data_IF_727054610745
#
_entry.id   IF_727054610745
#
_cell.length_a   1.000
_cell.length_b   1.000
_cell.length_c   1.000
_cell.angle_alpha   90.00
_cell.angle_beta   90.00
_cell.angle_gamma   90.00
#
_symmetry.space_group_name_H-M   'P 1'
#
loop_
_entity.id
_entity.type
_entity.pdbx_description
1 polymer ?
#
# COMPACT_ATOMS: atom_id res chain seq x y z
N UNK A 1 -7.61 -21.17 17.72
CA UNK A 1 -7.06 -20.45 17.52
C UNK A 1 -6.94 -18.69 16.79
N UNK A 2 -6.05 -17.85 16.92
CA UNK A 2 -5.92 -16.63 17.08
C UNK A 2 -6.07 -15.77 15.51
N UNK A 3 -7.72 -15.85 15.47
CA UNK A 3 -8.11 -14.58 14.02
C UNK A 3 -6.85 -13.64 14.05
N UNK A 4 -6.10 -13.52 13.01
CA UNK A 4 -4.93 -12.37 12.42
C UNK A 4 -6.04 -10.78 12.52
N UNK A 5 -6.13 -10.02 12.90
CA UNK A 5 -6.35 -8.58 12.47
C UNK A 5 -5.94 -8.57 11.22
N UNK A 6 -6.90 -7.65 9.97
CA UNK A 6 -6.42 -7.23 8.91
C UNK A 6 -5.04 -5.81 9.60
N UNK A 7 -3.89 -6.02 8.61
CA UNK A 7 -3.07 -4.59 8.73
C UNK A 7 -3.07 -3.68 7.63
N UNK A 8 -3.65 -4.64 6.20
CA UNK A 8 -3.55 -3.72 5.08
C UNK A 8 -4.13 -4.00 4.44
N UNK A 9 -4.89 -3.55 3.66
CA UNK A 9 -5.88 -3.01 2.62
C UNK A 9 -5.01 -2.44 1.87
N UNK A 10 -4.78 -3.08 0.38
CA UNK A 10 -4.80 -2.73 -0.88
C UNK A 10 -6.29 -2.66 -2.00
N UNK A 11 -6.18 -1.56 -2.38
CA UNK A 11 -7.93 -1.09 -2.83
C UNK A 11 -7.64 -0.82 -4.44
N UNK A 12 -7.04 -1.69 -5.70
CA UNK A 12 -7.03 -1.49 -6.97
C UNK A 12 -8.08 -0.50 -7.59
N UNK A 13 -8.42 0.24 -7.76
CA UNK A 13 -9.44 1.80 -8.10
C UNK A 13 -9.77 1.06 -9.70
N UNK A 14 -10.79 0.54 -10.15
CA UNK A 14 -11.55 0.74 -11.55
C UNK A 14 -11.24 1.99 -12.72
N UNK A 15 -10.61 2.34 -13.53
CA UNK A 15 -10.94 3.24 -14.19
C UNK A 15 -12.56 3.98 -14.29
N UNK A 16 -13.18 3.13 -14.44
CA UNK A 16 -15.09 3.25 -14.87
C UNK A 16 -15.47 2.43 -13.41
N UNK A 17 -15.95 3.09 -12.36
CA UNK A 17 -16.75 2.43 -12.11
C UNK A 17 -18.65 3.24 -11.85
N UNK A 18 -19.20 2.26 -11.85
CA UNK A 18 -20.83 2.80 -11.99
C UNK A 18 -20.79 2.50 -10.22
N UNK A 19 -22.17 3.61 -10.12
CA UNK A 19 -22.37 4.20 -8.88
C UNK A 19 -22.69 2.94 -7.82
N UNK A 20 -23.12 1.79 -8.07
CA UNK A 20 -23.78 0.75 -7.62
C UNK A 20 -22.68 -0.46 -7.18
N UNK A 21 -21.83 -0.51 -7.94
CA UNK A 21 -20.61 -0.94 -8.05
C UNK A 21 -19.78 -0.35 -6.80
N UNK A 22 -19.14 0.62 -6.47
CA UNK A 22 -18.64 1.64 -5.73
C UNK A 22 -19.62 1.76 -4.12
N UNK A 23 -20.84 1.28 -4.59
CA UNK A 23 -21.56 1.61 -3.05
C UNK A 23 -21.44 -0.45 -2.32
N UNK A 24 -21.42 -1.18 -3.10
CA UNK A 24 -21.10 -2.43 -2.95
C UNK A 24 -19.67 -2.45 -2.02
N UNK A 25 -18.78 -2.17 -3.34
CA UNK A 25 -16.87 -1.80 -2.53
C UNK A 25 -17.25 -0.97 -1.14
N UNK A 26 -17.88 0.00 -1.11
CA UNK A 26 -17.93 0.58 0.27
C UNK A 26 -18.84 -0.01 1.31
N UNK A 27 -19.74 -1.05 0.90
CA UNK A 27 -20.52 -1.22 2.40
C UNK A 27 -19.39 -2.65 2.50
N UNK A 28 -17.96 -3.48 1.54
CA UNK A 28 -17.70 -4.50 1.64
C UNK A 28 -16.78 -3.78 2.69
N UNK A 29 -16.10 -2.76 2.69
CA UNK A 29 -14.63 -1.95 2.97
C UNK A 29 -15.37 -1.83 4.71
N UNK A 30 -16.42 -0.87 4.79
CA UNK A 30 -16.84 -0.86 6.27
C UNK A 30 -17.22 -1.76 7.10
N UNK A 31 -17.84 -3.04 6.63
CA UNK A 31 -17.40 -4.20 6.82
C UNK A 31 -16.34 -4.71 7.52
N UNK A 32 -15.59 -4.68 6.79
CA UNK A 32 -13.88 -5.00 6.53
C UNK A 32 -13.26 -4.35 8.04
N UNK A 33 -13.60 -2.90 8.51
CA UNK A 33 -13.08 -2.60 9.22
C UNK A 33 -13.32 -2.95 10.71
N UNK A 34 -14.40 -3.93 10.44
CA UNK A 34 -14.50 -4.55 12.21
C UNK A 34 -13.45 -5.66 12.23
N UNK A 35 -12.76 -6.17 11.40
CA UNK A 35 -11.77 -6.89 11.50
C UNK A 35 -10.27 -5.99 11.28
N UNK A 36 -9.86 -5.04 11.47
CA UNK A 36 -8.49 -4.21 10.98
C UNK A 36 -8.22 -4.08 12.14
N UNK A 37 -6.69 -4.18 12.81
CA UNK A 37 -5.70 -3.87 13.86
C UNK A 37 -6.06 -2.55 14.07
N UNK A 38 -5.95 -1.88 14.97
CA UNK A 38 -5.59 -1.13 15.89
C UNK A 38 -4.71 -0.01 15.37
N UNK A 39 -3.71 -0.14 14.13
CA UNK A 39 -2.63 1.03 13.13
C UNK A 39 -3.33 -0.16 12.12
N UNK A 40 -4.11 0.34 11.39
CA UNK A 40 -3.95 -0.30 9.59
C UNK A 40 -3.66 0.70 8.41
N UNK A 41 -3.33 0.45 7.56
CA UNK A 41 -3.03 1.04 6.21
C UNK A 41 -4.32 0.47 5.03
N UNK A 42 -4.70 1.47 4.65
CA UNK A 42 -5.66 1.48 3.25
C UNK A 42 -4.55 1.98 2.12
N UNK A 43 -4.66 1.40 1.15
CA UNK A 43 -3.75 1.59 -0.46
C UNK A 43 -4.97 1.81 -0.93
N UNK A 44 -5.27 3.21 -1.58
CA UNK A 44 -6.33 3.62 -2.61
C UNK A 44 -5.38 3.44 -4.01
N UNK A 45 -5.30 2.11 -4.73
CA UNK A 45 -4.47 3.02 -5.94
C UNK A 45 -5.10 3.34 -7.25
N UNK A 46 -5.13 4.27 -7.35
CA UNK A 46 -6.05 5.24 -8.49
C UNK A 46 -4.92 5.92 -9.57
N UNK A 47 -5.51 6.32 -10.53
CA UNK A 47 -5.32 6.38 -12.01
C UNK A 47 -4.61 7.57 -11.42
N UNK A 48 -5.85 8.42 -13.12
CA UNK A 48 -5.58 9.99 -12.82
C UNK A 48 -6.32 10.79 -11.64
N UNK A 49 -5.74 11.78 -11.03
CA UNK A 49 -6.44 12.32 -9.94
C UNK A 49 -7.50 12.72 -9.50
N UNK A 50 -7.90 13.58 -10.58
CA UNK A 50 -9.26 14.25 -11.41
C UNK A 50 -10.17 12.86 -11.54
N UNK A 51 -10.05 12.15 -12.31
CA UNK A 51 -10.84 11.20 -12.10
C UNK A 51 -11.00 10.02 -11.37
N UNK A 52 -10.34 10.09 -10.46
CA UNK A 52 -9.96 9.24 -9.14
C UNK A 52 -10.47 9.63 -8.25
N UNK A 53 -10.57 11.17 -7.59
CA UNK A 53 -10.72 12.19 -6.25
C UNK A 53 -12.39 11.64 -6.28
N UNK A 54 -13.46 11.44 -6.82
CA UNK A 54 -15.11 11.38 -6.24
C UNK A 54 -15.12 10.14 -5.12
N UNK A 55 -14.57 8.77 -5.92
CA UNK A 55 -14.19 7.45 -5.52
C UNK A 55 -13.16 8.20 -4.42
N UNK A 56 -12.68 8.55 -4.17
CA UNK A 56 -11.88 9.04 -2.89
C UNK A 56 -11.96 9.41 -1.71
N UNK A 57 -12.71 10.10 -1.70
CA UNK A 57 -13.32 11.16 -1.36
C UNK A 57 -14.51 10.63 -0.58
N UNK A 58 -15.30 9.46 -1.41
CA UNK A 58 -16.63 8.81 -0.59
C UNK A 58 -15.81 7.57 0.29
N UNK A 59 -14.74 7.11 -0.24
CA UNK A 59 -13.86 5.98 1.10
C UNK A 59 -12.92 6.88 2.25
N UNK A 60 -12.63 7.91 2.00
CA UNK A 60 -12.23 8.59 3.15
C UNK A 60 -13.61 8.67 4.06
N UNK A 61 -15.14 9.40 3.40
CA UNK A 61 -15.79 9.55 4.19
C UNK A 61 -16.65 7.74 5.29
N UNK A 62 -16.27 6.98 4.55
CA UNK A 62 -16.36 5.51 5.08
C UNK A 62 -15.44 5.22 6.41
N UNK A 63 -14.04 5.48 6.22
CA UNK A 63 -12.82 5.63 6.88
C UNK A 63 -13.53 6.36 8.29
N UNK A 64 -13.87 7.29 8.15
CA UNK A 64 -14.48 8.81 8.82
C UNK A 64 -15.35 8.25 9.95
N UNK A 65 -15.88 7.67 9.32
CA UNK A 65 -17.67 7.16 9.99
C UNK A 65 -16.64 5.76 10.88
N UNK A 66 -16.21 4.92 10.26
CA UNK A 66 -15.26 3.72 11.08
C UNK A 66 -15.13 4.43 12.46
N UNK A 67 -13.98 5.44 12.16
CA UNK A 67 -13.02 6.15 13.09
C UNK A 67 -13.76 7.14 14.30
N UNK A 68 -14.69 7.77 13.62
CA UNK A 68 -15.97 8.53 14.95
C UNK A 68 -16.30 6.70 15.72
N UNK A 69 -16.89 5.57 15.11
CA UNK A 69 -17.19 4.99 16.12
C UNK A 69 -16.10 4.04 16.72
N UNK A 70 -14.95 3.83 16.81
CA UNK A 70 -13.82 3.39 17.00
C UNK A 70 -12.74 4.64 17.60
N UNK A 71 -12.99 4.59 18.93
CA UNK A 71 -11.43 5.54 19.50
C UNK A 71 -10.43 5.40 19.31
N UNK A 72 -9.91 4.10 19.24
CA UNK A 72 -9.23 3.65 19.81
C UNK A 72 -8.37 3.55 18.40
N UNK A 73 -8.65 3.35 17.23
CA UNK A 73 -8.22 2.92 15.66
C UNK A 73 -7.83 4.20 15.19
N UNK A 74 -6.56 3.76 14.02
CA UNK A 74 -5.69 4.24 13.56
C UNK A 74 -5.54 3.86 11.96
N UNK A 75 -5.66 4.88 11.36
CA UNK A 75 -5.98 4.62 9.95
C UNK A 75 -5.27 5.55 9.22
N UNK A 76 -4.09 4.78 8.10
CA UNK A 76 -3.23 5.45 7.29
C UNK A 76 -3.90 5.45 5.71
N UNK A 77 -4.04 6.43 5.06
CA UNK A 77 -4.70 6.35 3.85
C UNK A 77 -3.73 6.74 2.97
N UNK A 78 -3.17 5.86 2.41
CA UNK A 78 -2.36 5.94 1.38
C UNK A 78 -3.19 5.85 -0.36
N UNK A 79 -3.30 7.31 -0.45
CA UNK A 79 -3.88 7.37 -2.34
C UNK A 79 -3.11 7.06 -2.82
N UNK A 80 -2.58 6.70 -3.69
CA UNK A 80 -1.85 6.46 -4.87
C UNK A 80 -2.44 7.22 -6.34
N UNK A 81 -1.80 7.84 -6.71
CA UNK A 81 -2.34 8.59 -8.09
C UNK A 81 -1.35 9.43 -9.09
N UNK A 82 -1.78 9.65 -9.93
CA UNK A 82 -0.96 10.60 -11.34
C UNK A 82 -1.69 11.85 -11.17
N UNK A 83 -0.75 13.16 -11.64
CA UNK A 83 -1.35 14.53 -12.24
C UNK A 83 -0.31 15.13 -13.33
N UNK A 84 -0.81 15.99 -13.95
CA UNK A 84 -0.06 17.12 -15.30
C UNK A 84 0.44 18.06 -13.68
N UNK A 85 2.05 17.83 -13.46
CA UNK A 85 2.47 18.95 -12.65
C UNK A 85 3.62 18.84 -13.38
N UNK A 86 3.84 20.03 -14.84
CA UNK A 86 4.45 20.73 -15.25
C UNK A 86 4.50 22.19 -15.20
N UNK A 87 3.42 22.46 -14.93
CA UNK A 87 3.78 24.11 -13.83
C UNK A 87 3.09 24.67 -12.68
N UNK A 88 3.63 25.24 -11.83
CA UNK A 88 3.06 26.03 -10.75
C UNK A 88 1.49 26.46 -10.66
N UNK A 89 0.75 26.68 -12.14
CA UNK A 89 -0.53 26.88 -11.80
C UNK A 89 -1.21 25.65 -11.77
N UNK A 90 -0.28 24.64 -12.31
CA UNK A 90 -1.40 22.93 -12.09
C UNK A 90 -1.13 22.61 -10.71
N UNK A 91 0.00 22.86 -9.85
CA UNK A 91 0.02 22.52 -8.73
C UNK A 91 -1.03 23.03 -8.03
N UNK A 92 -1.39 24.84 -8.17
CA UNK A 92 -1.73 25.53 -7.48
C UNK A 92 -3.38 24.98 -7.63
N UNK A 93 -4.15 24.48 -9.04
CA UNK A 93 -4.89 23.90 -9.10
C UNK A 93 -5.69 22.29 -8.85
N UNK A 94 -4.33 21.51 -8.56
CA UNK A 94 -4.25 20.24 -8.20
C UNK A 94 -4.81 20.78 -6.32
N UNK A 95 -3.91 20.94 -6.05
CA UNK A 95 -3.87 21.92 -4.31
C UNK A 95 -5.77 22.20 -3.86
N UNK A 96 -5.92 23.31 -4.84
CA UNK A 96 -6.31 23.82 -4.25
C UNK A 96 -8.06 22.99 -4.77
N UNK A 97 -8.50 21.82 -5.63
CA UNK A 97 -9.39 21.51 -6.03
C UNK A 97 -9.78 20.21 -5.78
N UNK A 98 -8.78 19.86 -5.44
CA UNK A 98 -8.65 17.84 -5.18
C UNK A 98 -7.86 18.04 -3.55
N UNK A 99 -6.72 18.28 -3.65
CA UNK A 99 -6.08 18.30 -1.88
C UNK A 99 -6.37 18.61 -0.79
N UNK A 100 -6.89 19.78 -1.35
CA UNK A 100 -7.69 20.59 0.17
C UNK A 100 -9.17 20.33 0.42
N UNK A 101 -10.23 20.26 -0.56
CA UNK A 101 -11.53 19.71 -0.41
C UNK A 101 -11.09 18.00 0.67
N UNK A 102 -10.02 17.27 0.42
CA UNK A 102 -9.81 16.03 1.05
C UNK A 102 -9.25 16.26 2.38
N UNK A 103 -8.25 17.28 2.45
CA UNK A 103 -7.83 17.44 3.62
C UNK A 103 -9.26 18.16 4.27
N UNK A 104 -10.01 18.98 4.54
CA UNK A 104 -11.06 19.32 5.15
C UNK A 104 -12.04 18.27 5.50
N UNK A 105 -12.00 17.33 4.50
CA UNK A 105 -12.71 16.01 4.93
C UNK A 105 -12.05 15.09 6.33
N UNK A 106 -11.11 15.57 6.78
CA UNK A 106 -10.32 14.81 7.28
C UNK A 106 -10.03 15.90 8.65
N UNK A 107 -10.07 16.69 8.93
CA UNK A 107 -10.17 18.11 9.79
C UNK A 107 -10.38 17.66 11.11
N UNK A 108 -11.32 17.13 11.48
CA UNK A 108 -11.64 16.84 13.12
C UNK A 108 -10.66 15.79 13.51
N UNK A 109 -9.88 14.96 12.88
CA UNK A 109 -9.24 13.91 13.59
C UNK A 109 -7.63 14.75 13.88
N UNK A 110 -7.79 15.63 12.73
CA UNK A 110 -6.50 16.99 13.19
C UNK A 110 -6.56 17.86 14.39
N UNK A 111 -7.61 17.88 14.44
CA UNK A 111 -7.90 19.19 15.49
C UNK A 111 -7.94 17.78 17.13
N UNK A 112 -7.92 16.62 17.02
CA UNK A 112 -8.10 16.01 17.91
C UNK A 112 -6.97 15.41 18.06
N UNK A 113 -6.00 15.22 17.15
CA UNK A 113 -4.63 14.79 17.64
C UNK A 113 -3.99 15.86 18.13
N UNK A 114 -4.67 17.67 17.92
CA UNK A 114 -3.82 18.64 18.12
C UNK A 114 -4.37 18.86 19.51
N UNK A 115 -5.90 18.70 20.14
CA UNK A 115 -5.85 18.80 21.71
C UNK A 115 -5.40 17.99 22.49
N UNK A 116 -4.70 16.68 22.29
CA UNK A 116 -4.27 15.35 22.94
C UNK A 116 -3.09 15.15 23.04
N UNK A 117 -1.91 16.32 21.94
CA UNK A 117 -0.63 16.31 21.49
C UNK A 117 -0.54 14.37 21.40
N UNK A 118 -0.92 14.34 20.23
CA UNK A 118 -0.96 13.08 19.73
C UNK A 118 -1.14 12.51 18.47
N UNK A 119 -0.60 11.98 17.69
CA UNK A 119 -0.83 11.96 16.34
C UNK A 119 -2.25 11.97 15.90
N UNK A 120 -2.53 12.27 14.89
CA UNK A 120 -3.85 12.26 14.05
C UNK A 120 -4.42 10.68 13.79
N UNK A 121 -5.54 10.46 13.91
CA UNK A 121 -6.12 8.86 14.12
C UNK A 121 -6.20 8.57 12.55
N UNK A 122 -6.41 9.76 11.80
CA UNK A 122 -6.55 9.62 10.16
C UNK A 122 -5.37 10.26 9.68
N UNK A 123 -4.28 9.58 9.11
CA UNK A 123 -3.15 10.30 8.58
C UNK A 123 -3.47 9.91 6.38
N UNK A 124 -3.31 11.33 5.94
CA UNK A 124 -3.25 11.40 4.70
C UNK A 124 -2.31 11.49 3.99
N UNK A 125 -1.48 10.49 2.99
CA UNK A 125 -0.68 9.85 2.85
C UNK A 125 -0.69 9.95 0.56
N UNK A 126 -0.61 10.99 0.32
CA UNK A 126 -0.66 10.88 -1.42
C UNK A 126 0.96 10.43 -1.53
N UNK A 127 0.25 9.50 -2.27
CA UNK A 127 1.21 8.30 -3.57
C UNK A 127 1.75 8.84 -4.54
N UNK A 128 2.28 10.15 -5.16
CA UNK A 128 2.45 10.58 -5.99
C UNK A 128 3.24 9.43 -7.24
N UNK A 129 2.82 9.91 -8.01
CA UNK A 129 3.19 9.02 -9.82
C UNK A 129 3.40 9.92 -10.77
N UNK A 130 4.58 9.94 -10.61
CA UNK A 130 5.23 11.20 -11.29
C UNK A 130 5.56 10.74 -13.39
N UNK A 131 4.59 11.58 -14.09
CA UNK A 131 5.57 11.15 -15.36
C UNK A 131 6.92 11.06 -15.88
N UNK A 132 7.46 10.42 -16.64
CA UNK A 132 8.98 11.30 -17.55
C UNK A 132 9.25 12.72 -17.42
N UNK A 133 8.46 13.48 -17.50
CA UNK A 133 8.83 14.82 -17.90
C UNK A 133 8.01 16.07 -16.90
N UNK A 134 8.15 15.51 -15.42
CA UNK A 134 8.40 16.16 -14.36
C UNK A 134 9.21 16.29 -14.04
N UNK A 135 9.80 17.76 -13.72
CA UNK A 135 10.91 18.02 -12.27
C UNK A 135 10.79 18.08 -10.89
N UNK A 136 11.95 18.20 -10.37
CA UNK A 136 11.54 17.92 -9.34
C UNK A 136 11.60 19.15 -8.46
N UNK A 137 11.42 20.39 -8.95
CA UNK A 137 11.17 21.21 -8.12
C UNK A 137 9.26 21.73 -8.70
N UNK A 138 8.63 21.36 -9.09
CA UNK A 138 7.34 20.95 -9.43
C UNK A 138 6.87 20.11 -8.25
N UNK A 139 7.60 18.84 -8.08
CA UNK A 139 7.12 17.94 -6.64
C UNK A 139 7.68 18.49 -5.42
N UNK A 140 8.71 19.32 -5.24
CA UNK A 140 9.17 20.09 -4.09
C UNK A 140 8.05 21.01 -3.43
N UNK A 141 7.74 21.73 -4.37
CA UNK A 141 6.39 23.19 -4.45
C UNK A 141 5.78 21.90 -4.25
N UNK A 142 4.85 21.25 -4.80
CA UNK A 142 3.71 20.46 -4.46
C UNK A 142 3.78 19.71 -2.85
N UNK A 143 4.75 18.98 -2.78
CA UNK A 143 5.05 18.35 -1.37
C UNK A 143 5.34 19.19 0.06
N UNK A 144 5.74 20.02 -0.68
CA UNK A 144 6.17 21.26 0.47
C UNK A 144 4.38 22.01 1.06
N UNK A 145 3.44 22.08 0.24
CA UNK A 145 2.35 22.53 -0.05
C UNK A 145 1.26 21.53 0.69
N UNK A 146 1.75 20.09 0.53
CA UNK A 146 0.99 19.11 1.45
C UNK A 146 1.81 19.26 2.62
N UNK A 147 2.71 19.36 2.57
CA UNK A 147 3.07 18.90 4.12
C UNK A 147 2.52 20.12 5.03
N UNK A 148 2.41 21.82 4.88
CA UNK A 148 2.03 22.51 5.57
C UNK A 148 0.45 22.02 5.75
N UNK A 149 -0.44 21.80 5.51
CA UNK A 149 -1.80 21.07 5.67
C UNK A 149 -1.71 19.69 6.24
N UNK A 150 -0.49 19.52 7.19
CA UNK A 150 -0.40 18.01 6.81
C UNK A 150 -0.90 16.74 6.75
N UNK A 151 -0.52 16.61 5.43
CA UNK A 151 -0.67 15.63 4.54
C UNK A 151 1.10 15.24 4.64
N UNK A 152 1.06 13.97 4.76
CA UNK A 152 2.63 13.52 4.09
C UNK A 152 3.14 13.16 2.74
N UNK A 153 3.47 13.63 2.05
CA UNK A 153 3.78 13.55 0.60
C UNK A 153 4.73 12.19 0.20
N UNK A 154 4.55 10.84 -0.17
CA UNK A 154 5.09 10.07 -1.00
C UNK A 154 5.13 10.03 -2.48
N UNK A 155 6.07 9.10 -2.78
CA UNK A 155 6.81 9.36 -4.19
C UNK A 155 6.74 7.85 -4.33
N UNK A 156 5.65 7.30 -5.61
CA UNK A 156 6.23 6.26 -6.02
C UNK A 156 7.33 6.39 -7.58
N UNK A 157 8.27 5.50 -7.69
CA UNK A 157 9.21 5.64 -9.30
C UNK A 157 9.12 4.01 -9.43
N UNK A 158 9.66 4.80 -10.58
CA UNK A 158 9.33 3.29 -11.78
C UNK A 158 10.92 3.69 -12.57
N UNK A 159 11.15 2.68 -13.77
CA UNK A 159 12.10 2.85 -14.47
C UNK A 159 12.59 3.49 -15.67
N UNK A 160 11.40 4.41 -15.46
CA UNK A 160 12.02 5.93 -16.53
C UNK A 160 11.45 7.00 -15.52
N UNK A 161 11.72 6.72 -14.29
CA UNK A 161 11.57 8.33 -13.33
C UNK A 161 12.47 8.30 -12.21
N UNK A 162 13.60 7.06 -11.77
CA UNK A 162 14.38 7.07 -10.80
C UNK A 162 15.55 7.70 -10.89
N UNK A 163 15.25 8.89 -12.21
CA UNK A 163 16.00 10.25 -11.66
C UNK A 163 15.74 10.88 -10.82
N UNK A 164 14.72 11.23 -10.42
CA UNK A 164 14.07 11.79 -9.65
C UNK A 164 14.47 11.39 -8.33
N UNK A 165 15.29 10.22 -7.85
CA UNK A 165 16.05 9.59 -6.33
C UNK A 165 16.78 10.59 -6.86
N UNK A 166 17.59 10.97 -7.42
CA UNK A 166 18.93 11.52 -6.99
C UNK A 166 18.83 12.85 -6.72
N UNK A 167 17.90 13.60 -6.46
CA UNK A 167 17.58 15.01 -6.13
C UNK A 167 16.96 14.79 -4.39
N UNK A 168 18.63 15.46 -3.73
CA UNK A 168 18.80 15.61 -2.23
C UNK A 168 17.03 15.90 -1.34
N UNK A 169 16.57 17.34 -2.03
CA UNK A 169 15.63 18.15 -1.54
C UNK A 169 14.62 17.91 -2.04
N UNK A 170 14.15 16.95 -3.06
CA UNK A 170 12.97 16.18 -2.93
C UNK A 170 12.82 15.02 -1.95
N UNK A 171 13.99 14.05 -2.10
CA UNK A 171 14.06 13.31 -1.01
C UNK A 171 13.71 13.89 0.30
N UNK A 172 14.43 14.73 0.83
CA UNK A 172 14.21 15.58 1.92
C UNK A 172 12.51 15.74 2.55
N UNK A 173 11.57 16.52 1.33
CA UNK A 173 10.60 16.95 1.18
C UNK A 173 9.41 15.34 1.30
N UNK A 174 10.07 14.21 0.82
CA UNK A 174 8.84 12.97 0.72
C UNK A 174 8.96 12.63 2.08
N UNK A 175 7.91 11.64 2.76
CA UNK A 175 7.90 11.20 3.85
C UNK A 175 8.30 9.22 3.30
N UNK A 176 7.94 8.68 1.91
CA UNK A 176 8.42 7.43 1.50
C UNK A 176 8.96 7.77 0.34
N UNK A 177 9.37 6.68 -0.19
CA UNK A 177 9.51 6.52 -1.70
C UNK A 177 9.28 4.78 -1.86
N UNK A 178 8.55 4.61 -2.77
CA UNK A 178 8.15 3.22 -3.46
C UNK A 178 8.58 2.93 -4.49
N UNK A 179 9.90 2.31 -4.76
CA UNK A 179 10.13 1.86 -5.90
C UNK A 179 9.19 0.34 -6.56
N UNK A 180 9.58 0.79 -8.03
CA UNK A 180 8.81 -0.04 -8.93
C UNK A 180 10.02 -0.61 -10.35
N UNK A 181 10.06 -2.19 -10.71
CA UNK A 181 9.99 -2.20 -11.88
C UNK A 181 10.07 -1.75 -13.22
N UNK A 182 10.38 -1.94 -14.05
CA UNK A 182 9.93 -1.17 -15.34
C UNK A 182 9.68 -0.14 -15.63
N UNK A 183 8.15 0.47 -16.63
CA UNK A 183 7.79 1.04 -16.87
C UNK A 183 6.19 1.65 -16.88
N UNK A 184 5.61 0.71 -16.40
CA UNK A 184 3.86 0.30 -16.19
C UNK A 184 3.62 1.69 -15.40
N UNK A 185 2.36 1.59 -15.60
CA UNK A 185 1.66 2.55 -15.03
C UNK A 185 0.12 1.74 -15.21
N UNK A 186 -0.16 0.36 -15.74
CA UNK A 186 -0.88 -0.27 -15.00
C UNK A 186 -1.10 -0.32 -13.45
N UNK A 187 -2.26 0.04 -12.85
CA UNK A 187 -2.80 0.20 -11.29
C UNK A 187 -2.56 -1.30 -10.46
N UNK A 188 -2.98 -2.26 -11.08
CA UNK A 188 -2.52 -3.91 -10.72
C UNK A 188 -1.29 -3.94 -10.27
N UNK A 189 -0.26 -3.23 -11.52
CA UNK A 189 1.49 -3.43 -11.18
C UNK A 189 1.93 -2.39 -10.16
N UNK A 190 1.60 -1.33 -10.60
CA UNK A 190 1.68 0.02 -9.14
C UNK A 190 1.46 -1.11 -7.47
N UNK A 191 -0.05 -1.02 -7.53
CA UNK A 191 -0.12 -2.16 -6.38
C UNK A 191 0.57 -2.94 -5.89
N UNK A 192 0.98 -4.10 -6.99
CA UNK A 192 2.20 -5.17 -6.71
C UNK A 192 3.53 -4.36 -6.16
N UNK A 193 3.85 -3.61 -6.44
CA UNK A 193 5.35 -2.89 -5.86
C UNK A 193 4.75 -2.50 -4.85
N UNK A 194 3.80 -1.74 -5.04
CA UNK A 194 3.89 -0.78 -2.94
C UNK A 194 3.52 -2.35 -2.38
N UNK A 195 2.72 -3.34 -2.18
CA UNK A 195 2.82 -4.64 -1.63
C UNK A 195 4.34 -5.25 -1.41
N UNK A 196 5.43 -5.20 -2.14
CA UNK A 196 6.20 -5.92 -2.66
C UNK A 196 7.36 -4.86 -1.96
N UNK A 197 7.39 -3.43 -1.82
CA UNK A 197 7.95 -3.10 -0.81
C UNK A 197 7.53 -3.02 0.56
N UNK A 198 6.85 -3.13 1.20
CA UNK A 198 6.10 -2.94 2.24
C UNK A 198 6.87 -4.75 2.73
N UNK A 199 6.41 -6.34 1.79
CA UNK A 199 6.61 -7.16 2.30
C UNK A 199 8.43 -7.23 2.63
N UNK A 200 9.40 -6.36 1.67
CA UNK A 200 10.53 -6.31 1.78
C UNK A 200 10.75 -5.55 3.11
N UNK A 201 10.72 -4.27 3.15
CA UNK A 201 10.71 -3.36 4.43
C UNK A 201 10.32 -4.12 5.85
N UNK A 202 9.21 -5.16 5.86
CA UNK A 202 8.88 -6.08 6.74
C UNK A 202 9.76 -7.30 6.74
N UNK A 203 10.27 -7.50 5.92
CA UNK A 203 11.09 -9.08 5.98
C UNK A 203 12.80 -8.63 6.33
N UNK A 204 12.86 -7.28 6.10
CA UNK A 204 14.48 -6.55 6.62
C UNK A 204 14.44 -6.31 8.09
N UNK A 205 13.00 -5.86 8.73
CA UNK A 205 12.85 -5.57 10.01
C UNK A 205 13.06 -7.13 10.21
N UNK A 206 12.56 -7.94 10.22
CA UNK A 206 12.26 -9.29 10.72
C UNK A 206 13.79 -9.72 11.18
N UNK A 207 14.70 -9.47 9.58
CA UNK A 207 16.29 -9.95 9.72
C UNK A 207 16.94 -9.21 10.58
N UNK A 208 16.83 -7.72 10.87
CA UNK A 208 17.40 -7.33 12.12
C UNK A 208 16.67 -7.10 13.55
N UNK A 209 15.60 -7.75 13.74
CA UNK A 209 15.21 -8.64 14.76
C UNK A 209 16.00 -9.48 14.77
N UNK A 210 16.78 -10.55 13.91
CA UNK A 210 16.90 -12.22 14.32
C UNK A 210 15.72 -13.26 14.40
N UNK A 211 14.62 -12.59 13.60
CA UNK A 211 13.49 -13.19 14.30
C UNK A 211 12.78 -14.17 13.34
N UNK A 212 12.85 -15.30 13.66
CA UNK A 212 12.81 -16.80 12.95
C UNK A 212 11.89 -17.13 12.02
N UNK A 213 10.80 -15.97 12.13
CA UNK A 213 9.33 -16.21 11.35
C UNK A 213 9.96 -15.92 9.69
N UNK A 214 10.80 -15.89 9.44
CA UNK A 214 10.75 -16.06 7.16
C UNK A 214 10.10 -16.62 6.32
N UNK A 215 9.58 -17.77 6.93
CA UNK A 215 8.66 -18.55 5.99
C UNK A 215 6.99 -18.64 7.01
N UNK A 216 7.20 -17.64 8.19
CA UNK A 216 5.30 -17.58 8.83
C UNK A 216 4.88 -16.70 7.63
N UNK A 217 3.55 -17.07 7.46
CA UNK A 217 2.81 -15.91 6.88
C UNK A 217 3.22 -14.45 6.62
N UNK A 218 2.56 -13.60 5.68
CA UNK A 218 2.85 -12.19 6.06
C UNK A 218 1.99 -11.83 6.82
N UNK A 219 1.61 -10.72 7.90
CA UNK A 219 0.92 -9.89 8.09
C UNK A 219 -0.25 -10.02 7.55
N UNK A 220 -1.58 -10.17 7.94
CA UNK A 220 -2.87 -10.05 7.42
C UNK A 220 -3.48 -9.08 6.85
N UNK A 221 -3.46 -9.17 5.14
CA UNK A 221 -3.52 -8.25 4.51
C UNK A 221 -4.52 -9.00 2.92
N UNK A 222 -5.31 -7.83 2.76
CA UNK A 222 -6.20 -8.16 1.20
C UNK A 222 -5.91 -7.07 0.30
N UNK A 223 -6.16 -7.79 -0.85
CA UNK A 223 -6.19 -7.19 -2.64
C UNK A 223 -7.42 -7.26 -2.79
N UNK A 224 -7.99 -6.10 -2.90
CA UNK A 224 -9.58 -5.92 -3.59
C UNK A 224 -9.14 -5.32 -4.87
N UNK A 225 -9.50 -5.81 -5.93
CA UNK A 225 -9.48 -5.72 -7.45
C UNK A 225 -10.61 -5.23 -7.60
N UNK A 226 -10.84 -4.23 -8.16
CA UNK A 226 -12.00 -3.15 -8.35
C UNK A 226 -12.43 -3.35 -10.12
N UNK A 227 -11.78 -3.58 -10.71
CA UNK A 227 -11.21 -3.73 -11.84
C UNK A 227 -12.04 -5.24 -12.51
N UNK A 228 -12.23 -6.47 -11.45
CA UNK A 228 -12.64 -7.60 -11.56
C UNK A 228 -13.64 -8.08 -11.00
N UNK A 229 -13.77 -7.11 -9.73
CA UNK A 229 -14.55 -7.39 -8.43
C UNK A 229 -13.82 -8.55 -7.58
N UNK A 230 -12.64 -8.98 -7.45
CA UNK A 230 -12.49 -9.86 -6.68
C UNK A 230 -11.22 -9.72 -5.61
N UNK A 231 -11.49 -10.26 -4.69
CA UNK A 231 -10.45 -9.99 -2.89
C UNK A 231 -9.78 -11.22 -3.40
N UNK A 232 -8.47 -11.07 -2.64
CA UNK A 232 -7.19 -11.78 -2.97
C UNK A 232 -6.73 -11.89 -1.19
N UNK A 233 -6.41 -12.85 -0.54
CA UNK A 233 -5.69 -12.84 0.85
C UNK A 233 -4.38 -12.35 0.84
N UNK A 234 -3.38 -12.47 -0.48
CA UNK A 234 -2.35 -12.00 -0.33
C UNK A 234 -1.83 -12.00 -1.89
N UNK A 235 -0.63 -11.63 -2.12
CA UNK A 235 -0.12 -11.33 -3.43
C UNK A 235 0.08 -12.56 -4.11
N UNK A 236 0.75 -13.34 -3.57
CA UNK A 236 0.62 -15.24 -4.49
C UNK A 236 -0.44 -15.43 -5.15
N UNK A 237 -1.34 -15.22 -3.98
CA UNK A 237 -3.06 -14.88 -4.62
C UNK A 237 -3.60 -14.64 -5.80
N UNK A 238 -3.13 -12.94 -5.32
CA UNK A 238 -3.35 -12.05 -6.87
C UNK A 238 -2.63 -12.25 -7.89
N UNK A 239 -1.57 -12.28 -7.97
CA UNK A 239 -0.41 -13.22 -8.97
C UNK A 239 -1.01 -13.96 -9.93
N UNK A 240 -1.43 -15.42 -8.78
CA UNK A 240 -2.27 -16.82 -9.68
C UNK A 240 -3.22 -16.47 -10.34
N UNK A 241 -4.13 -15.64 -9.60
CA UNK A 241 -5.66 -14.88 -9.79
C UNK A 241 -6.24 -16.10 -9.11
N UNK A 242 -6.16 -16.24 -7.85
CA UNK A 242 -6.52 -17.07 -7.22
C UNK A 242 -7.64 -16.39 -5.63
N UNK A 243 -8.46 -15.90 -6.51
CA UNK A 243 -9.89 -15.12 -5.61
C UNK A 243 -10.03 -16.06 -4.75
N UNK A 244 -10.64 -15.20 -3.17
CA UNK A 244 -11.55 -15.68 -2.25
C UNK A 244 -12.93 -15.86 -2.89
N UNK A 245 -13.42 -14.71 -3.32
CA UNK A 245 -14.65 -14.43 -3.85
C UNK A 245 -14.01 -13.54 -5.43
N UNK A 246 -15.63 -13.81 -6.14
CA UNK A 246 -15.79 -13.49 -7.40
C UNK A 246 -16.94 -12.29 -6.77
N UNK A 247 -16.49 -10.89 -7.12
CA UNK A 247 -17.89 -9.62 -6.50
C UNK A 247 -17.48 -9.57 -4.77
N UNK A 248 -18.24 -8.55 -4.38
CA UNK A 248 -18.67 -8.10 -3.17
C UNK A 248 -19.89 -8.37 -2.85
N UNK A 249 -20.68 -9.48 -3.06
CA UNK A 249 -22.19 -10.38 -2.74
C UNK A 249 -21.88 -11.01 -1.09
N UNK A 250 -20.70 -11.01 -0.54
CA UNK A 250 -20.48 -11.57 0.43
C UNK A 250 -20.52 -10.66 1.25
N UNK A 251 -20.63 -10.97 2.87
CA UNK A 251 -20.43 -10.22 4.20
C UNK A 251 -19.03 -10.34 4.23
N UNK A 252 -18.51 -8.63 5.07
CA UNK A 252 -17.06 -9.06 5.72
C UNK A 252 -16.90 -10.19 6.46
N UNK A 253 -17.72 -10.69 7.17
CA UNK A 253 -17.81 -11.78 8.46
C UNK A 253 -17.29 -13.07 7.30
N UNK A 254 -18.19 -13.59 6.38
CA UNK A 254 -17.78 -14.52 5.55
C UNK A 254 -16.60 -14.56 4.78
N UNK A 255 -16.08 -13.54 4.05
CA UNK A 255 -14.90 -13.31 3.55
C UNK A 255 -14.05 -13.62 4.21
N UNK A 256 -13.86 -12.55 5.63
CA UNK A 256 -12.73 -13.23 6.74
C UNK A 256 -12.94 -14.63 7.42
N UNK A 257 -14.16 -15.30 7.03
CA UNK A 257 -13.93 -17.15 7.19
C UNK A 257 -13.20 -17.43 6.02
N UNK A 258 -13.40 -17.14 5.02
CA UNK A 258 -12.55 -18.00 3.72
C UNK A 258 -11.24 -17.07 3.64
N UNK A 259 -10.62 -15.89 4.21
CA UNK A 259 -9.92 -15.93 4.70
C UNK A 259 -8.42 -16.46 5.18
N UNK A 260 -9.11 -16.92 6.69
CA UNK A 260 -8.62 -17.65 7.28
C UNK A 260 -8.64 -19.25 7.09
N UNK A 261 -9.27 -19.85 6.36
CA UNK A 261 -9.31 -20.86 5.66
C UNK A 261 -8.09 -21.01 4.36
N UNK A 262 -8.02 -19.99 4.11
CA UNK A 262 -6.75 -19.73 2.77
C UNK A 262 -5.31 -19.21 3.40
N UNK A 263 -5.53 -19.10 4.96
CA UNK A 263 -4.46 -18.43 5.56
C UNK A 263 -3.38 -19.77 6.03
N UNK A 264 -4.45 -20.69 6.24
CA UNK A 264 -3.96 -22.14 6.75
C UNK A 264 -3.63 -23.00 5.44
N UNK A 265 -3.77 -22.47 4.23
CA UNK A 265 -3.10 -23.49 3.24
C UNK A 265 -1.71 -23.25 3.13
N UNK A 266 -1.23 -24.62 2.92
CA UNK A 266 0.36 -24.08 2.52
C UNK A 266 0.90 -23.63 1.36
N UNK A 267 0.53 -22.11 1.69
CA UNK A 267 1.51 -21.18 0.93
C UNK A 267 3.07 -21.25 0.79
N UNK A 268 3.65 -21.33 -0.58
CA UNK A 268 4.96 -20.89 -0.60
C UNK A 268 5.39 -19.54 -0.29
N UNK A 269 5.37 -18.85 1.25
CA UNK A 269 5.60 -17.72 1.30
C UNK A 269 7.10 -17.46 1.33
N UNK A 270 7.95 -18.29 1.62
CA UNK A 270 9.31 -18.40 1.67
C UNK A 270 10.10 -17.82 -0.12
N UNK A 271 9.40 -18.25 -1.04
CA UNK A 271 9.18 -18.15 -2.65
C UNK A 271 8.98 -16.91 -3.03
N UNK A 272 7.85 -16.69 -2.37
CA UNK A 272 7.28 -15.02 -2.55
C UNK A 272 7.80 -14.05 -1.92
N UNK A 273 8.67 -14.20 -0.80
CA UNK A 273 9.48 -12.90 -0.12
C UNK A 273 10.58 -13.40 -1.13
N UNK A 274 11.45 -14.49 -1.63
CA UNK A 274 12.39 -14.24 -2.63
C UNK A 274 12.59 -13.90 -3.50
N UNK A 275 11.43 -13.91 -4.68
CA UNK A 275 10.70 -13.32 -5.65
C UNK A 275 10.36 -11.99 -5.59
N UNK A 276 10.35 -11.36 -4.37
CA UNK A 276 9.91 -10.24 -4.05
C UNK A 276 11.66 -9.59 -3.92
N UNK A 277 12.48 -9.92 -3.08
CA UNK A 277 13.56 -9.52 -2.35
C UNK A 277 14.87 -9.21 -4.10
N UNK A 278 14.46 -10.10 -4.73
CA UNK A 278 15.13 -10.17 -6.12
C UNK A 278 14.46 -8.85 -6.97
N UNK A 279 13.74 -8.55 -6.87
CA UNK A 279 12.87 -7.14 -7.72
C UNK A 279 13.43 -6.48 -7.12
N UNK A 280 13.80 -5.99 -6.05
CA UNK A 280 14.67 -5.04 -5.25
C UNK A 280 16.48 -5.20 -5.61
N UNK A 281 16.80 -5.83 -6.09
CA UNK A 281 18.40 -5.93 -5.84
C UNK A 281 18.94 -5.29 -6.57
N UNK A 282 18.06 -4.63 -8.11
CA UNK A 282 18.19 -4.35 -9.20
C UNK A 282 18.21 -2.40 -8.92
N UNK A 283 17.41 -2.64 -8.04
CA UNK A 283 16.75 -0.88 -7.64
C UNK A 283 17.54 0.00 -7.17
N UNK A 284 17.89 1.40 -7.86
CA UNK A 284 18.30 2.54 -7.30
C UNK A 284 18.21 3.09 -5.87
N UNK A 285 18.17 1.97 -5.23
CA UNK A 285 17.70 2.25 -3.32
C UNK A 285 19.88 3.06 -3.06
N UNK A 286 19.52 3.11 -2.29
CA UNK A 286 20.63 3.31 -0.85
C UNK A 286 21.77 2.28 -0.92
N UNK A 287 22.96 2.16 -0.75
CA UNK A 287 23.88 1.77 -0.66
C UNK A 287 23.75 0.72 0.69
N UNK A 288 23.09 1.16 1.37
CA UNK A 288 23.13 0.52 2.94
C UNK A 288 21.67 -0.22 2.77
N UNK A 289 20.38 -0.06 1.99
CA UNK A 289 19.52 -0.80 1.94
C UNK A 289 19.75 -1.83 0.80
N UNK A 290 20.80 -1.99 -0.46
CA UNK A 290 21.76 -2.89 -1.43
C UNK A 290 22.00 -3.95 -0.52
N UNK A 291 23.01 -3.90 0.68
CA UNK A 291 23.35 -4.42 1.60
C UNK A 291 22.69 -5.02 2.52
N UNK A 292 21.80 -4.50 2.96
CA UNK A 292 20.71 -5.22 3.87
C UNK A 292 19.91 -6.14 2.92
N UNK A 293 19.44 -5.50 1.82
CA UNK A 293 18.89 -6.69 0.96
C UNK A 293 20.07 -7.73 0.40
N UNK A 294 21.17 -8.12 0.03
CA UNK A 294 21.55 -9.18 0.00
C UNK A 294 22.34 -9.80 0.76
N UNK A 295 22.15 -9.50 2.26
CA UNK A 295 21.90 -10.30 3.56
C UNK A 295 20.84 -10.99 3.49
N UNK A 296 19.74 -10.34 2.95
CA UNK A 296 18.14 -11.01 3.27
C UNK A 296 18.22 -12.26 2.32
N UNK A 297 18.95 -11.92 1.14
CA UNK A 297 18.68 -12.93 0.30
C UNK A 297 19.61 -14.33 0.51
N UNK A 298 20.28 -14.07 0.83
CA UNK A 298 21.51 -15.23 1.36
C UNK A 298 20.94 -15.80 2.68
N UNK A 299 20.61 -15.51 3.91
CA UNK A 299 19.16 -15.68 4.38
C UNK A 299 18.36 -16.59 4.18
N UNK A 300 17.22 -16.12 3.07
CA UNK A 300 16.19 -16.80 2.60
C UNK A 300 16.74 -18.00 1.43
N UNK A 301 18.03 -18.13 1.08
CA UNK A 301 18.78 -19.15 -0.12
C UNK A 301 19.12 -20.19 1.30
N UNK A 302 19.76 -19.54 2.36
CA UNK A 302 20.06 -21.13 3.53
C UNK A 302 18.60 -21.11 4.03
N UNK A 303 17.59 -20.42 4.05
CA UNK A 303 16.51 -21.71 4.70
C UNK A 303 15.63 -22.54 3.82
N UNK A 304 16.18 -22.29 2.54
CA UNK A 304 15.80 -23.18 1.83
C UNK A 304 16.17 -24.59 1.51
N UNK A 305 18.03 -24.32 1.79
CA UNK A 305 18.54 -25.75 1.71
C UNK A 305 18.54 -26.49 3.51
N UNK A 306 17.79 -25.97 4.28
CA UNK A 306 17.58 -26.71 5.46
C UNK A 306 15.92 -27.24 5.32
N UNK A 307 15.41 -26.73 4.47
CA UNK A 307 13.45 -27.16 3.99
C UNK A 307 13.42 -28.09 2.85
N UNK A 308 14.76 -29.07 2.14
CA UNK A 308 14.74 -29.83 1.36
C UNK A 308 14.88 -31.13 2.07
N UNK A 309 14.24 -32.33 2.50
CA UNK A 309 14.26 -33.43 2.97
C UNK A 309 15.57 -33.79 2.30
N UNK A 310 16.29 -34.29 2.80
CA UNK A 310 17.39 -35.32 2.63
C UNK A 310 16.83 -36.52 1.85
N UNK A 311 16.24 -36.83 0.92
CA UNK A 311 16.10 -38.15 0.50
C UNK A 311 17.07 -38.92 1.16
N UNK A 312 16.91 -39.69 1.99
CA UNK A 312 18.13 -40.72 2.23
C UNK A 312 18.29 -41.34 0.27
N UNK A 313 19.33 -41.40 0.07
CA UNK A 313 20.19 -41.90 -0.88
C UNK A 313 21.24 -42.92 0.50
N UNK A 314 20.36 -44.04 -0.05
CA UNK A 314 20.66 -46.00 0.75
C UNK A 314 19.88 -46.33 -0.23
N UNK A 315 20.75 -46.76 -1.06
CA UNK A 315 21.94 -48.12 -1.91
C UNK A 315 23.08 -47.58 -2.87
#
# INVERSE_FOLDING_TARGET
MIKSAIQKIYLVLSKQHNKADLDLLCRLLSGLFSHVNLTSNLYLVAGNLSESMPRIERIQKEVGKFLKTNLFARLYLHFVHSAPLTTAKEIDYYFRYYYQPLKRGSGEFDREGFIHQEVPRLILLPVYVPDSRVESDSLIGLFNTLKSVFMLPCLYLDGNTFFLAQDEDLMTCTEKVYFGKGGSRELDEIACHLFYQDLLDESLANLAAKAVFMSAPCPASLIVSAKDGKIYCCMDAFRKNESLTDGYGKSADELMELFYEHDNSKRDCLECRRRTVEVFANLPVSETKKQNIGALLSHLEASRVKSVPQDSGSK
#
